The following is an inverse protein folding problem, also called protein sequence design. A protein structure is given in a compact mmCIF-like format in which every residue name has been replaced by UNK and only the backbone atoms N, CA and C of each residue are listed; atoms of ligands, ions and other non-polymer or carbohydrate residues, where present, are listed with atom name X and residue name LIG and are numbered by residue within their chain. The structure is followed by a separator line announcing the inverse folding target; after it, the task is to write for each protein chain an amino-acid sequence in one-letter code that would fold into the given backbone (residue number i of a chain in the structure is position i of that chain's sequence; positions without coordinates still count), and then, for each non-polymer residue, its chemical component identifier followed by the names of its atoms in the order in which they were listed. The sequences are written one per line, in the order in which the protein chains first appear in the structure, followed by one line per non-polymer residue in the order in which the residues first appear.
data_IF_836084189764
#
_entry.id   IF_836084189764
#
_cell.length_a   1.000
_cell.length_b   1.000
_cell.length_c   1.000
_cell.angle_alpha   90.00
_cell.angle_beta   90.00
_cell.angle_gamma   90.00
#
_symmetry.space_group_name_H-M   'P 1'
#
loop_
_entity.id
_entity.type
_entity.pdbx_description
1 polymer ?
#
# COMPACT_ATOMS: atom_id res chain seq x y z
N UNK A 1 3.25 5.53 -19.12
CA UNK A 1 3.16 6.24 -18.18
C UNK A 1 2.92 5.27 -16.72
N UNK A 2 4.29 5.30 -16.23
CA UNK A 2 4.23 4.43 -14.78
C UNK A 2 4.51 5.48 -13.14
N UNK A 3 3.45 5.17 -12.70
CA UNK A 3 2.51 6.01 -11.58
C UNK A 3 2.95 4.99 -10.12
N UNK A 4 3.98 5.70 -9.51
CA UNK A 4 4.57 5.00 -8.40
C UNK A 4 3.70 5.49 -6.64
N UNK A 5 4.01 4.19 -6.37
CA UNK A 5 2.74 4.60 -4.57
C UNK A 5 3.75 3.95 -3.17
N UNK A 6 3.22 4.25 -2.24
CA UNK A 6 4.01 3.62 -1.45
C UNK A 6 3.37 2.99 -1.00
N UNK A 7 4.00 1.28 -0.37
CA UNK A 7 3.44 0.39 0.08
C UNK A 7 3.30 0.65 1.88
N UNK A 8 2.25 0.90 2.43
CA UNK A 8 2.84 0.65 4.15
C UNK A 8 2.87 -0.52 4.87
N UNK A 9 1.62 -1.53 4.64
CA UNK A 9 1.69 -2.58 5.29
C UNK A 9 1.09 -3.40 4.64
N UNK A 10 0.83 -4.88 5.43
CA UNK A 10 -0.14 -5.55 4.85
C UNK A 10 -1.19 -5.98 5.71
N UNK A 11 -2.25 -6.42 5.92
CA UNK A 11 -3.04 -7.11 6.93
C UNK A 11 -3.39 -8.14 6.70
N UNK A 12 -3.72 -9.15 7.70
CA UNK A 12 -4.28 -10.72 7.63
C UNK A 12 -5.86 -10.55 7.63
N UNK A 13 -6.52 -9.84 8.16
CA UNK A 13 -8.05 -9.98 8.03
C UNK A 13 -8.39 -8.22 8.17
N UNK A 14 -9.54 -8.23 8.03
CA UNK A 14 -10.42 -6.99 8.10
C UNK A 14 -10.13 -6.30 9.47
N UNK A 15 -10.11 -7.03 10.45
CA UNK A 15 -10.29 -6.15 11.81
C UNK A 15 -9.10 -5.75 11.83
N UNK A 16 -7.48 -6.33 11.49
CA UNK A 16 -6.40 -5.97 11.53
C UNK A 16 -6.37 -4.52 10.39
N UNK A 17 -6.72 -4.88 9.24
CA UNK A 17 -6.64 -3.47 8.07
C UNK A 17 -7.53 -2.40 8.76
N UNK A 18 -8.72 -2.68 9.77
CA UNK A 18 -9.46 -1.31 10.09
C UNK A 18 -8.80 -0.67 11.34
N UNK A 19 -8.12 -1.66 12.11
CA UNK A 19 -6.87 -1.11 13.46
C UNK A 19 -6.01 -0.37 12.56
N UNK A 20 -4.89 -0.90 11.42
CA UNK A 20 -4.22 -0.12 10.78
C UNK A 20 -4.40 1.24 10.36
N UNK A 21 -5.56 1.41 9.83
CA UNK A 21 -6.25 2.37 8.98
C UNK A 21 -6.15 3.49 10.04
N UNK A 22 -7.08 3.11 11.32
CA UNK A 22 -7.27 4.12 12.53
C UNK A 22 -5.96 4.46 12.77
N UNK A 23 -4.94 4.09 12.67
CA UNK A 23 -3.74 4.66 13.14
C UNK A 23 -3.03 5.32 12.02
N UNK A 24 -3.04 5.15 10.88
CA UNK A 24 -2.88 6.14 9.58
C UNK A 24 -3.78 7.04 9.48
N UNK A 25 -4.89 7.52 9.33
CA UNK A 25 -5.59 8.59 9.15
C UNK A 25 -5.43 9.42 10.18
N UNK A 26 -4.74 9.33 11.24
CA UNK A 26 -3.98 9.96 12.08
C UNK A 26 -2.80 10.99 11.71
N UNK A 27 -2.10 10.34 10.41
CA UNK A 27 -0.80 11.16 9.87
C UNK A 27 -1.20 11.65 8.75
N UNK A 28 -1.72 10.98 7.81
CA UNK A 28 -1.87 10.96 6.36
C UNK A 28 -3.54 11.00 5.83
N UNK A 29 -3.88 11.84 4.69
CA UNK A 29 -5.57 12.09 4.12
C UNK A 29 -5.70 10.97 3.84
N UNK A 30 -6.98 10.42 4.69
CA UNK A 30 -7.54 9.18 4.11
C UNK A 30 -8.02 8.50 2.71
N UNK A 31 -8.46 9.50 1.79
CA UNK A 31 -8.47 10.30 0.21
C UNK A 31 -7.33 9.43 -0.51
N UNK A 32 -5.94 9.79 0.25
CA UNK A 32 -5.22 9.41 -0.71
C UNK A 32 -4.47 7.86 0.17
N UNK A 33 -5.28 7.17 0.50
CA UNK A 33 -4.95 5.55 0.60
C UNK A 33 -6.19 4.72 -0.27
N UNK A 34 -5.30 3.21 -0.32
CA UNK A 34 -5.61 2.66 -1.39
C UNK A 34 -5.50 0.90 -0.58
N UNK A 35 -6.19 0.31 -0.77
CA UNK A 35 -6.73 -1.23 -0.36
C UNK A 35 -7.03 -2.06 -1.31
N UNK A 36 -5.63 -2.49 -1.31
CA UNK A 36 -6.17 -4.08 -2.49
C UNK A 36 -6.10 -5.50 -1.95
N UNK A 37 -6.30 -6.12 -2.56
CA UNK A 37 -6.33 -7.75 -1.83
C UNK A 37 -4.98 -8.54 -2.96
N UNK A 38 -4.33 -9.26 -2.06
CA UNK A 38 -3.12 -10.21 -2.49
C UNK A 38 -3.78 -11.62 -1.56
N UNK A 39 -2.59 -12.24 -2.15
CA UNK A 39 -2.75 -13.46 -1.79
C UNK A 39 -1.13 -13.48 -1.07
N UNK A 40 -0.73 -13.74 0.10
CA UNK A 40 0.17 -13.67 0.60
C UNK A 40 0.97 -15.17 1.18
N UNK A 41 1.52 -15.72 0.98
CA UNK A 41 1.51 -17.32 1.20
C UNK A 41 0.63 -18.50 1.15
N UNK A 42 -0.34 -17.89 0.21
CA UNK A 42 -1.63 -18.82 -0.87
C UNK A 42 -2.58 -18.10 0.70
N UNK A 43 -2.42 -17.00 1.38
CA UNK A 43 -3.60 -16.72 1.79
C UNK A 43 -4.27 -15.43 1.60
N UNK A 44 -5.16 -15.08 2.03
CA UNK A 44 -5.46 -14.19 1.12
C UNK A 44 -5.35 -12.65 2.58
N UNK A 45 -4.51 -11.66 2.27
CA UNK A 45 -3.95 -10.77 2.61
C UNK A 45 -4.73 -9.48 1.70
N UNK A 46 -4.54 -8.63 2.72
CA UNK A 46 -4.74 -7.02 2.33
C UNK A 46 -3.71 -5.54 2.34
N UNK A 47 -3.67 -5.46 1.45
CA UNK A 47 -2.18 -4.46 1.06
C UNK A 47 -2.65 -2.81 1.05
N UNK A 48 -2.39 -2.02 2.18
CA UNK A 48 -2.38 -0.53 1.96
C UNK A 48 -1.25 -0.22 1.13
N UNK A 49 -2.14 0.98 0.32
CA UNK A 49 -0.76 1.67 -0.21
C UNK A 49 -1.22 3.40 -0.22
N UNK A 50 0.04 4.11 -0.19
CA UNK A 50 -0.25 5.61 0.03
C UNK A 50 0.08 6.53 -0.99
N UNK A 51 -0.28 7.40 -1.69
CA UNK A 51 -0.39 7.95 -2.88
C UNK A 51 0.15 7.71 -3.83
N UNK A 52 -0.07 8.52 -4.72
CA UNK A 52 -0.01 8.55 -6.71
C UNK A 52 1.06 9.43 -6.60
N UNK A 53 2.36 8.94 -7.35
CA UNK A 53 3.57 9.92 -7.33
C UNK A 53 3.76 9.38 -9.15
N UNK A 54 4.02 10.66 -9.30
CA UNK A 54 4.69 10.52 -11.11
C UNK A 54 6.21 10.16 -11.25
N UNK A 55 6.96 9.91 -10.38
CA UNK A 55 8.37 9.36 -10.70
C UNK A 55 8.97 8.87 -9.36
N UNK A 56 9.97 7.73 -9.33
CA UNK A 56 10.33 7.19 -8.21
C UNK A 56 10.81 8.19 -7.03
N UNK A 57 11.52 9.31 -7.60
CA UNK A 57 11.97 10.01 -6.61
C UNK A 57 11.28 10.55 -5.61
N UNK A 58 9.87 11.18 -6.82
CA UNK A 58 9.28 11.96 -5.60
C UNK A 58 8.63 10.60 -4.56
N UNK A 59 7.76 9.64 -4.74
CA UNK A 59 8.10 8.33 -3.78
C UNK A 59 8.69 8.25 -3.12
N UNK A 60 9.65 8.39 -3.24
CA UNK A 60 11.38 8.00 -2.24
C UNK A 60 10.84 9.03 -1.12
N UNK A 61 10.53 10.60 -1.86
CA UNK A 61 10.82 11.57 -0.72
C UNK A 61 9.55 11.19 0.29
N UNK A 62 8.46 11.16 -0.56
CA UNK A 62 7.61 11.06 0.64
C UNK A 62 7.28 9.74 1.23
N UNK A 63 8.30 8.85 1.15
CA UNK A 63 8.30 7.74 1.79
C UNK A 63 9.57 8.05 3.19
N UNK A 64 10.45 8.96 2.51
CA UNK A 64 11.55 9.72 3.95
C UNK A 64 10.99 10.64 4.80
N UNK A 65 9.76 11.27 4.07
CA UNK A 65 9.10 12.16 5.10
C UNK A 65 7.07 11.61 6.25
N UNK A 66 7.30 9.99 5.64
CA UNK A 66 6.75 9.11 6.67
C UNK A 66 6.80 9.53 8.35
N UNK A 67 5.69 9.91 8.82
CA UNK A 67 6.13 9.58 10.24
C UNK A 67 6.68 8.42 10.71
N UNK A 68 7.47 8.15 12.32
CA UNK A 68 7.95 7.32 12.33
C UNK A 68 7.46 6.15 12.57
N UNK A 69 6.12 6.19 12.97
CA UNK A 69 5.44 5.32 13.27
C UNK A 69 4.72 4.47 12.25
N UNK A 70 4.73 5.38 11.09
CA UNK A 70 4.25 4.43 9.58
C UNK A 70 5.68 3.54 8.92
N UNK A 71 6.85 4.64 9.51
CA UNK A 71 8.41 4.07 9.03
C UNK A 71 8.62 2.22 9.74
N UNK A 72 8.13 2.31 10.78
CA UNK A 72 8.57 1.08 11.53
C UNK A 72 8.03 0.14 10.88
N UNK A 73 6.94 0.10 10.24
CA UNK A 73 6.42 -1.13 8.85
C UNK A 73 7.05 -1.04 8.13
N UNK A 74 8.28 -0.52 7.62
CA UNK A 74 9.35 -0.54 6.64
C UNK A 74 8.42 -0.47 5.03
N UNK A 75 7.92 0.60 4.90
CA UNK A 75 7.12 1.05 3.80
C UNK A 75 8.24 0.90 2.45
N UNK A 76 7.44 0.29 1.25
CA UNK A 76 8.50 0.45 -0.17
C UNK A 76 7.96 1.15 -1.01
N UNK A 77 8.69 1.71 -1.83
CA UNK A 77 8.11 2.24 -3.34
C UNK A 77 7.95 1.07 -4.27
N UNK A 78 6.64 1.19 -4.73
CA UNK A 78 5.95 -0.04 -5.87
C UNK A 78 5.37 1.10 -6.77
N UNK A 79 5.31 0.54 -8.28
CA UNK A 79 5.28 0.65 -9.42
C UNK A 79 3.39 0.56 -9.50
N UNK A 80 2.78 1.11 -9.75
CA UNK A 80 1.16 1.09 -10.31
C UNK A 80 1.00 -0.16 -10.98
N UNK A 81 1.79 -0.16 -12.30
CA UNK A 81 1.43 -0.83 -13.07
C UNK A 81 2.00 -2.43 -12.29
N UNK A 82 2.81 -3.10 -11.21
CA UNK A 82 3.23 -4.45 -11.02
C UNK A 82 2.16 -4.43 -9.83
N UNK A 83 1.31 -3.37 -9.30
CA UNK A 83 0.15 -3.79 -8.35
C UNK A 83 -1.14 -4.14 -9.46
N UNK A 84 -1.05 -3.51 -10.52
CA UNK A 84 -2.60 -3.87 -11.03
C UNK A 84 -2.11 -5.24 -11.46
N UNK A 85 -1.37 -5.78 -12.04
CA UNK A 85 -0.69 -7.10 -12.75
C UNK A 85 -0.78 -7.84 -11.52
N UNK A 86 -0.19 -7.86 -10.33
CA UNK A 86 -1.08 -8.23 -9.27
C UNK A 86 -2.29 -8.69 -9.26
N UNK A 87 -3.18 -7.52 -8.81
CA UNK A 87 -4.79 -7.51 -8.95
C UNK A 87 -5.32 -8.75 -10.46
N UNK A 88 -4.78 -8.35 -11.53
CA UNK A 88 -4.97 -8.98 -12.45
C UNK A 88 -5.12 -10.31 -12.17
N UNK A 89 -3.99 -10.58 -11.90
CA UNK A 89 -3.43 -11.77 -11.47
C UNK A 89 -4.41 -12.83 -10.32
N UNK A 90 -4.86 -12.42 -9.19
CA UNK A 90 -5.50 -12.80 -8.62
C UNK A 90 -7.09 -13.03 -8.82
N UNK A 91 -7.62 -12.17 -9.38
CA UNK A 91 -8.52 -12.04 -10.36
C UNK A 91 -8.99 -12.80 -11.51
N UNK A 92 -7.94 -13.24 -11.81
CA UNK A 92 -8.13 -14.46 -13.27
C UNK A 92 -8.78 -15.53 -12.89
N UNK A 93 -9.94 -15.47 -13.50
CA UNK A 93 -10.55 -17.14 -13.50
C UNK A 93 -9.52 -18.52 -13.81
N UNK A 94 -9.93 -19.32 -13.08
CA UNK A 94 -9.42 -20.74 -13.24
C UNK A 94 -9.66 -21.29 -14.56
#
# INVERSE_FOLDING_TARGET
NNAFTIQLLGADNQQQLKNHLNVIRKYVEITDIFVYRTLAKQKPSMTVLYGSFADRRAAQEALKQLPTVLKANKPIVRTAQGIRAEIAQHQSPQ
#
